data_IF_630209197129
#
_entry.id   IF_630209197129
#
_cell.length_a   1.000
_cell.length_b   1.000
_cell.length_c   1.000
_cell.angle_alpha   90.00
_cell.angle_beta   90.00
_cell.angle_gamma   90.00
#
_symmetry.space_group_name_H-M   'P 1'
#
loop_
_entity.id
_entity.type
_entity.pdbx_description
1 polymer ?
#
# COMPACT_ATOMS: atom_id res chain seq x y z
N UNK A 1 -6.02 -19.14 -8.03
CA UNK A 1 -5.70 -18.23 -7.00
C UNK A 1 -6.67 -17.55 -6.00
N UNK A 2 -6.48 -17.63 -5.19
CA UNK A 2 -7.69 -17.60 -3.97
C UNK A 2 -7.67 -15.93 -3.67
N UNK A 3 -8.93 -15.75 -3.25
CA UNK A 3 -9.68 -14.69 -3.47
C UNK A 3 -10.33 -13.60 -1.77
N UNK A 4 -9.91 -12.80 -1.68
CA UNK A 4 -9.87 -12.41 0.15
C UNK A 4 -10.52 -11.26 -0.08
N UNK A 5 -11.10 -10.98 0.89
CA UNK A 5 -11.49 -9.48 1.12
C UNK A 5 -9.89 -8.46 1.84
N UNK A 6 -9.63 -7.63 0.54
CA UNK A 6 -8.59 -6.60 0.98
C UNK A 6 -7.91 -6.58 2.30
N UNK A 7 -8.60 -6.17 3.35
CA UNK A 7 -8.10 -5.80 4.88
C UNK A 7 -8.43 -6.91 5.34
N UNK A 8 -8.64 -8.14 5.35
CA UNK A 8 -8.75 -9.53 5.80
C UNK A 8 -7.36 -10.00 7.04
N UNK A 9 -7.81 -10.85 7.82
CA UNK A 9 -6.54 -11.93 8.44
C UNK A 9 -6.07 -12.61 7.44
N UNK A 10 -7.09 -13.07 6.57
CA UNK A 10 -6.24 -14.07 5.46
C UNK A 10 -5.41 -13.92 4.26
N UNK A 11 -5.68 -12.20 3.99
CA UNK A 11 -4.65 -11.60 2.95
C UNK A 11 -3.32 -11.13 3.89
N UNK A 12 -3.39 -11.01 5.18
CA UNK A 12 -2.12 -11.54 6.18
C UNK A 12 -1.06 -12.31 6.06
N UNK A 13 -2.15 -13.26 6.44
CA UNK A 13 -1.31 -14.64 6.32
C UNK A 13 -1.07 -15.28 4.72
N UNK A 14 -1.72 -15.05 4.04
CA UNK A 14 -1.17 -15.16 2.47
C UNK A 14 0.05 -14.63 2.22
N UNK A 15 0.42 -13.24 2.67
CA UNK A 15 1.58 -12.32 2.88
C UNK A 15 2.51 -12.79 3.55
N UNK A 16 2.42 -13.13 4.54
CA UNK A 16 3.48 -14.14 5.85
C UNK A 16 3.67 -15.41 4.79
N UNK A 17 2.82 -15.89 4.37
CA UNK A 17 3.13 -17.50 3.75
C UNK A 17 3.61 -17.06 2.41
N UNK A 18 3.69 -15.84 2.01
CA UNK A 18 4.32 -15.82 0.53
C UNK A 18 3.53 -16.30 -0.60
N UNK A 19 1.97 -16.80 -0.06
CA UNK A 19 1.23 -17.17 -1.46
C UNK A 19 0.92 -16.26 -2.24
N UNK A 20 0.68 -16.83 -3.16
CA UNK A 20 -0.25 -15.82 -4.44
C UNK A 20 -1.61 -15.72 -3.80
N UNK A 21 -2.39 -14.51 -4.23
CA UNK A 21 -3.52 -14.14 -3.88
C UNK A 21 -3.85 -12.93 -4.53
N UNK A 22 -5.28 -12.95 -4.64
CA UNK A 22 -6.15 -11.50 -5.47
C UNK A 22 -7.15 -11.25 -4.12
N UNK A 23 -7.32 -10.16 -4.22
CA UNK A 23 -8.47 -9.46 -3.42
C UNK A 23 -9.69 -9.16 -4.48
N UNK A 24 -10.80 -8.67 -3.69
CA UNK A 24 -12.10 -7.97 -4.18
C UNK A 24 -11.14 -6.75 -4.66
N UNK A 25 -10.34 -5.89 -4.02
CA UNK A 25 -9.80 -4.80 -4.91
C UNK A 25 -8.33 -4.77 -5.76
N UNK A 26 -8.06 -4.16 -6.08
CA UNK A 26 -7.01 -3.86 -6.77
C UNK A 26 -5.58 -4.58 -5.75
N UNK A 27 -5.18 -5.21 -5.04
CA UNK A 27 -4.05 -5.53 -4.14
C UNK A 27 -4.24 -7.50 -4.53
N UNK A 28 -2.79 -7.91 -5.10
CA UNK A 28 -2.41 -8.87 -5.70
C UNK A 28 -1.26 -9.15 -5.38
N UNK A 29 -0.76 -10.33 -4.85
CA UNK A 29 0.24 -11.25 -5.05
C UNK A 29 0.73 -12.38 -5.98
N UNK A 30 1.73 -12.51 -6.29
CA UNK A 30 2.00 -14.16 -7.30
C UNK A 30 3.52 -14.16 -7.52
N UNK A 31 3.65 -15.56 -7.53
CA UNK A 31 4.93 -16.27 -7.50
C UNK A 31 5.73 -15.92 -9.03
N UNK A 32 4.87 -15.95 -9.68
CA UNK A 32 4.90 -15.68 -11.47
C UNK A 32 6.06 -14.64 -11.63
N UNK A 33 7.38 -14.82 -12.57
CA UNK A 33 7.64 -13.82 -13.00
C UNK A 33 7.04 -12.74 -13.58
N UNK A 34 7.46 -11.37 -13.57
CA UNK A 34 6.27 -9.99 -14.32
C UNK A 34 7.59 -9.16 -14.05
N UNK A 35 7.15 -8.43 -15.42
CA UNK A 35 8.36 -7.30 -15.46
C UNK A 35 7.44 -5.93 -15.43
N UNK A 36 5.88 -5.54 -15.16
CA UNK A 36 4.92 -4.64 -15.10
C UNK A 36 5.93 -3.73 -13.90
N UNK A 37 5.82 -2.87 -14.19
CA UNK A 37 6.69 -1.61 -13.45
C UNK A 37 5.42 -0.78 -12.57
N UNK A 38 4.14 -0.98 -13.33
CA UNK A 38 3.27 0.22 -12.94
C UNK A 38 3.60 1.31 -13.51
N UNK A 39 3.26 2.23 -11.66
CA UNK A 39 4.11 3.65 -11.56
C UNK A 39 5.57 3.77 -10.72
N UNK A 40 6.13 2.38 -10.52
CA UNK A 40 7.63 2.77 -9.95
C UNK A 40 8.03 3.92 -10.17
N UNK A 41 8.51 4.48 -9.24
CA UNK A 41 9.38 5.67 -9.66
C UNK A 41 11.27 4.84 -10.68
N UNK A 42 11.44 5.82 -11.77
CA UNK A 42 13.15 5.00 -12.36
C UNK A 42 13.63 4.46 -11.55
N UNK A 43 14.25 5.21 -10.38
CA UNK A 43 15.16 4.11 -9.46
C UNK A 43 14.74 2.48 -9.52
N UNK A 44 13.28 3.05 -8.74
CA UNK A 44 13.00 1.74 -8.47
C UNK A 44 12.05 0.23 -9.47
N UNK A 45 11.90 0.86 -10.81
CA UNK A 45 11.65 0.54 -11.68
C UNK A 45 12.78 -0.65 -12.32
N UNK A 46 14.41 0.26 -12.06
CA UNK A 46 15.41 -0.24 -12.68
C UNK A 46 15.89 -1.38 -11.91
N UNK A 47 15.77 -1.29 -10.61
CA UNK A 47 16.08 -2.21 -9.61
C UNK A 47 15.01 -3.29 -9.55
N UNK A 48 14.15 -2.80 -9.59
CA UNK A 48 13.13 -4.29 -10.24
C UNK A 48 13.21 -5.04 -10.99
N UNK A 49 13.69 -4.38 -12.38
CA UNK A 49 14.19 -5.51 -13.77
C UNK A 49 14.76 -6.10 -13.32
N UNK A 50 16.18 -5.06 -12.75
CA UNK A 50 17.42 -6.11 -12.20
C UNK A 50 17.76 -7.29 -11.88
N UNK A 51 16.42 -7.33 -11.01
CA UNK A 51 16.23 -8.34 -9.92
C UNK A 51 15.33 -9.07 -10.80
N UNK A 52 15.02 -8.54 -11.37
CA UNK A 52 13.74 -9.54 -12.39
C UNK A 52 14.05 -10.38 -13.42
N UNK A 53 15.31 -9.82 -14.40
CA UNK A 53 16.32 -9.89 -15.02
C UNK A 53 17.01 -11.39 -14.73
N UNK A 54 17.99 -10.88 -13.44
CA UNK A 54 18.46 -11.75 -12.86
C UNK A 54 17.81 -13.35 -11.91
N UNK A 55 16.15 -13.19 -12.17
CA UNK A 55 15.57 -14.31 -12.18
C UNK A 55 15.50 -14.52 -10.56
N UNK A 56 15.97 -13.89 -9.19
CA UNK A 56 16.04 -13.35 -8.24
C UNK A 56 14.80 -12.92 -7.64
N UNK A 57 13.72 -12.69 -8.20
CA UNK A 57 12.53 -12.58 -7.71
C UNK A 57 11.57 -13.65 -7.40
N UNK A 58 11.02 -14.25 -6.69
CA UNK A 58 10.42 -15.16 -6.02
C UNK A 58 9.06 -15.22 -5.59
N UNK A 59 8.63 -13.77 -5.25
CA UNK A 59 7.42 -13.26 -4.88
C UNK A 59 7.04 -11.55 -5.20
N UNK A 60 5.92 -11.31 -5.43
CA UNK A 60 5.50 -9.82 -6.14
C UNK A 60 4.37 -9.85 -5.18
N UNK A 61 4.35 -8.27 -4.70
CA UNK A 61 3.00 -7.93 -4.13
C UNK A 61 2.42 -6.71 -4.46
N UNK A 62 1.65 -6.51 -5.72
CA UNK A 62 1.20 -5.81 -6.52
C UNK A 62 -0.11 -4.66 -5.76
N UNK A 63 -0.07 -3.21 -5.76
CA UNK A 63 -1.09 -2.40 -5.98
C UNK A 63 -1.49 -1.43 -7.51
N UNK A 64 -3.17 -2.39 -8.08
CA UNK A 64 -3.08 -2.21 -9.09
C UNK A 64 -2.18 -2.85 -10.15
N UNK A 65 -1.62 -2.29 -10.94
CA UNK A 65 0.00 -2.93 -12.06
C UNK A 65 1.02 -2.50 -11.10
N UNK A 66 1.12 -1.61 -10.24
CA UNK A 66 2.23 -1.30 -9.29
C UNK A 66 2.94 -2.19 -8.30
N UNK A 67 4.16 -2.99 -8.55
CA UNK A 67 4.64 -3.41 -7.80
C UNK A 67 4.90 -2.26 -6.27
N UNK A 68 4.44 -2.83 -5.02
CA UNK A 68 4.40 -2.02 -4.10
C UNK A 68 5.51 -2.99 -3.27
N UNK A 69 5.75 -4.73 -3.23
CA UNK A 69 7.14 -4.75 -2.97
C UNK A 69 7.37 -6.57 -3.57
N UNK A 70 8.66 -6.96 -3.64
CA UNK A 70 8.90 -7.80 -3.96
C UNK A 70 10.08 -8.83 -3.05
N UNK A 71 10.37 -10.27 -3.13
CA UNK A 71 10.92 -11.01 -2.16
C UNK A 71 12.14 -11.68 -3.19
N UNK A 72 13.43 -11.69 -2.99
CA UNK A 72 14.09 -12.38 -3.90
C UNK A 72 14.62 -13.87 -2.79
N UNK A 73 15.45 -14.54 -3.94
CA UNK A 73 15.36 -16.04 -3.59
C UNK A 73 15.87 -16.31 -1.81
N UNK A 74 17.35 -15.15 -1.82
CA UNK A 74 17.81 -15.06 -0.50
C UNK A 74 16.72 -14.48 0.37
N UNK A 75 15.28 -14.44 0.42
CA UNK A 75 14.49 -14.01 1.55
C UNK A 75 14.68 -12.63 1.82
N UNK A 76 15.30 -11.59 1.15
CA UNK A 76 15.28 -10.21 0.64
C UNK A 76 14.20 -9.67 0.67
N UNK A 77 13.45 -8.77 1.13
CA UNK A 77 12.16 -8.42 1.05
C UNK A 77 12.67 -6.64 0.76
N UNK A 78 12.26 -6.16 -0.64
CA UNK A 78 12.44 -4.56 -1.49
C UNK A 78 10.99 -4.39 -0.87
N UNK A 79 10.73 -3.03 -0.55
CA UNK A 79 9.95 -2.25 -0.48
C UNK A 79 10.01 -0.86 -0.70
N UNK A 80 9.45 0.04 -2.50
CA UNK A 80 9.59 1.23 -2.11
C UNK A 80 8.62 2.11 -1.63
N UNK A 81 9.72 2.93 -0.71
CA UNK A 81 9.52 4.16 -0.01
C UNK A 81 8.96 5.09 -0.38
N UNK A 82 7.65 4.73 -1.40
CA UNK A 82 6.88 6.27 -2.35
C UNK A 82 5.47 5.66 -1.79
N UNK A 83 4.69 7.01 -1.80
CA UNK A 83 3.51 7.26 -1.52
C UNK A 83 2.71 7.46 -2.79
N UNK A 84 2.10 6.60 -3.38
CA UNK A 84 1.00 6.63 -4.19
C UNK A 84 0.08 7.67 -4.15
N UNK A 85 -1.07 6.71 -3.73
CA UNK A 85 -2.21 6.99 -3.53
C UNK A 85 -2.23 6.38 -2.14
N UNK A 86 -3.85 6.91 -1.50
CA UNK A 86 -4.63 6.59 -0.50
C UNK A 86 -4.72 5.26 -0.53
N UNK A 87 -5.12 4.24 -1.24
CA UNK A 87 -5.63 2.73 -1.92
C UNK A 87 -4.47 2.31 -1.64
N UNK A 88 -3.09 2.95 -2.21
CA UNK A 88 -1.83 2.38 -2.35
C UNK A 88 -1.08 2.21 -1.05
N UNK A 89 -1.46 3.38 -0.47
CA UNK A 89 -0.84 3.62 1.11
C UNK A 89 -1.27 2.48 2.26
N UNK A 90 -2.75 2.02 1.87
CA UNK A 90 -3.79 1.37 2.95
C UNK A 90 -2.98 -0.32 2.11
N UNK A 91 -2.19 -0.49 1.13
CA UNK A 91 -1.90 -1.70 0.69
C UNK A 91 -0.71 -1.70 1.61
N UNK A 92 0.32 -0.82 1.40
CA UNK A 92 1.45 -1.02 1.71
C UNK A 92 1.78 -0.88 3.61
N UNK A 93 0.40 -0.35 3.96
CA UNK A 93 0.63 -0.90 5.37
C UNK A 93 0.17 -2.26 5.64
N UNK A 94 -0.29 -3.18 4.61
CA UNK A 94 -0.04 -4.66 4.96
C UNK A 94 1.00 -5.03 5.20
N UNK A 95 2.42 -4.79 4.40
CA UNK A 95 3.73 -5.17 4.30
C UNK A 95 4.12 -5.83 5.10
N UNK A 96 3.69 -4.89 5.95
CA UNK A 96 4.54 -5.68 7.30
C UNK A 96 4.54 -7.26 7.60
N UNK A 97 3.21 -7.55 7.19
CA UNK A 97 2.84 -9.32 7.63
C UNK A 97 4.07 -9.78 6.34
N UNK A 98 4.67 -9.68 5.34
CA UNK A 98 5.96 -9.86 5.06
C UNK A 98 7.12 -10.73 5.67
N UNK A 99 6.88 -10.41 6.74
CA UNK A 99 8.56 -10.65 7.41
C UNK A 99 7.55 -10.64 9.43
N UNK A 100 6.35 -11.74 9.36
CA UNK A 100 6.00 -12.16 10.81
C UNK A 100 5.36 -13.59 10.05
N UNK A 101 5.50 -14.37 11.57
CA UNK A 101 5.38 -15.95 10.71
C UNK A 101 4.08 -15.50 10.77
N UNK A 102 3.45 -16.99 9.83
CA UNK A 102 2.16 -17.02 9.40
C UNK A 102 0.92 -17.34 10.48
N UNK A 103 1.62 -18.14 11.29
CA UNK A 103 0.94 -18.26 13.04
C UNK A 103 0.51 -17.13 13.61
N UNK A 104 1.46 -16.02 13.41
CA UNK A 104 1.32 -14.73 14.14
C UNK A 104 -0.27 -14.38 14.01
N UNK A 105 -0.67 -14.67 13.15
CA UNK A 105 -2.13 -14.37 12.29
C UNK A 105 -3.63 -15.16 12.54
N UNK A 106 -4.48 -14.53 13.58
CA UNK A 106 -5.75 -15.50 13.65
C UNK A 106 -6.44 -15.98 12.25
N UNK A 107 -6.89 -17.74 12.87
CA UNK A 107 -7.03 -17.96 11.72
C UNK A 107 -8.71 -17.99 10.96
N UNK A 108 -9.51 -17.61 12.04
CA UNK A 108 -10.88 -17.44 11.60
C UNK A 108 -11.41 -16.23 10.74
N UNK A 109 -12.28 -16.21 9.80
CA UNK A 109 -12.88 -15.44 9.14
C UNK A 109 -13.72 -14.26 10.65
N UNK A 110 -13.95 -14.44 11.06
CA UNK A 110 -14.67 -14.09 12.35
C UNK A 110 -14.13 -14.01 13.38
N UNK A 111 -12.98 -13.02 13.45
CA UNK A 111 -12.67 -12.40 15.00
C UNK A 111 -12.84 -11.30 15.16
N UNK A 112 -14.22 -11.06 16.48
CA UNK A 112 -14.03 -10.17 17.52
C UNK A 112 -13.06 -9.74 17.63
N UNK A 113 -13.09 -8.12 17.70
CA UNK A 113 -11.54 -7.50 17.87
C UNK A 113 -11.57 -7.93 19.18
N UNK A 114 -10.49 -7.54 19.87
CA UNK A 114 -10.44 -7.79 21.32
C UNK A 114 -9.31 -6.59 21.87
N UNK A 115 -10.08 -5.32 20.60
CA UNK A 115 -9.57 -4.05 22.01
C UNK A 115 -10.29 -3.09 21.01
N UNK A 116 -10.72 -2.10 22.00
CA UNK A 116 -11.68 -0.91 22.41
C UNK A 116 -10.64 -0.03 21.29
N UNK A 117 -11.06 1.12 20.19
CA UNK A 117 -10.11 2.51 19.89
C UNK A 117 -9.94 3.27 20.16
N UNK A 118 -9.06 3.21 21.13
CA UNK A 118 -8.31 4.63 21.53
C UNK A 118 -6.82 4.43 21.60
N UNK A 119 -6.89 4.97 20.22
CA UNK A 119 -4.92 5.63 20.14
C UNK A 119 -5.67 6.51 18.42
N UNK A 120 -5.30 7.94 18.97
CA UNK A 120 -5.89 8.65 18.30
C UNK A 120 -4.24 8.70 16.59
N UNK A 121 -4.95 8.92 15.55
CA UNK A 121 -4.49 9.25 14.05
C UNK A 121 -2.73 10.34 14.60
N UNK A 122 -1.64 9.63 14.49
CA UNK A 122 -0.62 10.44 14.75
C UNK A 122 0.42 10.08 14.98
N UNK A 123 0.60 9.03 16.18
CA UNK A 123 2.05 8.61 16.43
C UNK A 123 2.32 6.51 16.26
N UNK A 124 3.11 6.68 15.42
CA UNK A 124 3.54 5.73 15.06
C UNK A 124 4.90 5.49 15.94
N UNK A 125 5.42 5.24 17.10
CA UNK A 125 6.26 4.99 17.60
C UNK A 125 6.77 3.06 17.48
N UNK A 126 7.14 3.25 16.61
CA UNK A 126 7.58 1.64 16.10
C UNK A 126 8.03 0.62 17.74
N UNK A 127 7.51 0.20 18.10
CA UNK A 127 8.01 -0.76 19.18
C UNK A 127 9.59 -1.35 18.89
N UNK A 128 10.22 -1.19 20.19
CA UNK A 128 11.55 -1.29 19.86
C UNK A 128 11.67 -3.27 20.14
N UNK A 129 12.27 -4.14 18.83
CA UNK A 129 12.33 -5.57 18.49
C UNK A 129 13.39 -5.67 19.21
N UNK A 130 13.08 -6.24 20.96
CA UNK A 130 13.73 -6.79 21.69
C UNK A 130 12.82 -8.19 22.18
N UNK A 131 13.08 -9.53 20.85
CA UNK A 131 12.94 -10.50 21.09
C UNK A 131 12.46 -11.49 19.51
N UNK A 132 12.96 -12.66 19.28
CA UNK A 132 13.25 -12.86 18.22
C UNK A 132 14.06 -12.90 16.93
N UNK A 133 15.10 -13.31 16.56
CA UNK A 133 16.08 -13.44 15.57
C UNK A 133 15.09 -13.44 14.17
N UNK A 134 14.97 -12.66 13.51
CA UNK A 134 14.13 -12.71 11.92
C UNK A 134 15.35 -13.13 11.28
N UNK A 135 16.11 -13.87 9.94
CA UNK A 135 16.72 -13.55 8.98
C UNK A 135 16.78 -12.10 8.74
N UNK A 136 18.14 -11.74 7.68
CA UNK A 136 18.70 -10.27 7.84
C UNK A 136 17.37 -9.34 7.03
N UNK A 137 16.91 -8.87 7.75
CA UNK A 137 16.19 -7.83 7.67
C UNK A 137 17.00 -6.63 7.27
N UNK A 138 17.31 -6.76 5.43
CA UNK A 138 18.47 -5.61 5.19
C UNK A 138 17.76 -4.57 4.27
N UNK A 139 17.33 -3.67 5.68
CA UNK A 139 16.50 -2.16 5.07
C UNK A 139 17.56 -1.44 4.44
N UNK A 140 17.22 -1.49 3.31
CA UNK A 140 17.77 -0.70 2.30
C UNK A 140 17.25 0.82 2.60
N UNK A 141 17.39 1.35 3.87
CA UNK A 141 17.06 2.97 3.71
C UNK A 141 17.91 3.57 2.77
N UNK A 142 17.22 4.32 1.84
CA UNK A 142 17.50 5.26 0.86
C UNK A 142 16.58 6.21 1.56
N UNK A 143 17.26 7.67 1.66
CA UNK A 143 16.70 8.52 2.17
C UNK A 143 15.44 8.72 1.44
N UNK A 144 14.64 9.49 1.96
CA UNK A 144 13.33 10.10 1.20
C UNK A 144 13.55 11.55 0.61
N UNK A 145 13.46 10.60 -0.74
CA UNK A 145 13.36 11.68 -1.94
C UNK A 145 11.47 12.59 -2.06
N UNK A 146 11.62 13.45 -1.35
CA UNK A 146 10.94 14.73 -1.54
C UNK A 146 10.05 14.96 -2.51
N UNK A 147 9.64 14.29 -3.25
CA UNK A 147 9.31 15.14 -4.72
C UNK A 147 8.32 16.39 -4.40
N UNK A 148 8.51 17.63 -4.31
CA UNK A 148 7.95 18.71 -4.32
C UNK A 148 7.13 18.33 -5.49
N UNK A 149 5.83 17.79 -5.51
CA UNK A 149 4.66 17.87 -6.42
C UNK A 149 4.36 19.78 -6.80
N UNK A 150 4.23 20.26 -7.60
CA UNK A 150 4.05 21.77 -8.05
C UNK A 150 2.25 21.44 -8.28
N UNK A 151 1.48 20.86 -7.04
CA UNK A 151 -0.28 21.09 -7.26
C UNK A 151 -0.22 22.43 -8.08
N UNK A 152 -0.08 22.80 -9.03
CA UNK A 152 -1.87 23.37 -9.68
C UNK A 152 -2.74 22.98 -9.52
N UNK A 153 -3.47 22.90 -8.02
CA UNK A 153 -4.84 22.36 -7.94
C UNK A 153 -5.61 24.00 -7.68
N UNK A 154 -6.32 24.49 -8.93
CA UNK A 154 -7.22 25.28 -8.68
C UNK A 154 -8.54 25.00 -7.60
N UNK A 155 -8.73 25.22 -6.44
CA UNK A 155 -9.49 24.62 -5.49
C UNK A 155 -10.62 25.78 -5.92
N UNK A 156 -11.91 25.10 -7.21
CA UNK A 156 -13.07 25.66 -6.56
C UNK A 156 -13.84 25.05 -5.37
N UNK A 157 -13.72 25.55 -4.66
CA UNK A 157 -14.72 25.73 -3.26
C UNK A 157 -16.18 25.84 -3.53
N UNK A 158 -16.91 25.12 -3.69
CA UNK A 158 -18.57 25.12 -3.65
C UNK A 158 -19.46 23.93 -3.25
N UNK A 159 -19.29 23.72 -2.03
CA UNK A 159 -20.54 22.74 -1.47
C UNK A 159 -21.41 23.95 -1.27
N UNK A 160 -22.83 23.40 -2.30
CA UNK A 160 -24.18 23.78 -2.01
C UNK A 160 -25.39 22.66 -2.17
N UNK A 161 -25.72 22.40 -0.97
CA UNK A 161 -26.98 21.59 -0.60
C UNK A 161 -27.84 22.98 -0.07
N UNK A 162 -28.86 23.29 -0.80
CA UNK A 162 -30.21 23.65 -0.71
C UNK A 162 -30.70 24.83 -1.76
N UNK A 163 -32.52 24.00 -2.06
CA UNK A 163 -32.91 24.40 -2.74
C UNK A 163 -33.89 26.01 -2.56
N UNK A 164 -34.19 26.38 -3.78
CA UNK A 164 -35.44 27.33 -3.77
C UNK A 164 -35.15 28.99 -3.11
N UNK A 165 -35.11 30.42 -3.64
CA UNK A 165 -36.07 31.29 -3.32
C UNK A 165 -36.03 32.14 -4.95
N UNK A 166 -37.09 32.62 -5.01
CA UNK A 166 -37.41 32.74 -6.38
C UNK A 166 -36.84 33.98 -6.82
N UNK A 167 -37.73 34.74 -7.95
CA UNK A 167 -36.95 36.04 -8.73
C UNK A 167 -37.47 37.78 -7.76
N UNK A 168 -36.01 37.71 -8.15
CA UNK A 168 -36.38 40.12 -7.96
C UNK A 168 -35.28 40.57 -8.31
N UNK A 169 -35.55 40.98 -9.76
CA UNK A 169 -35.45 42.18 -10.77
C UNK A 169 -34.05 42.83 -10.30
N UNK A 170 -33.70 43.08 -11.28
CA UNK A 170 -32.46 44.17 -11.76
C UNK A 170 -31.77 44.87 -10.81
N UNK A 171 -30.58 44.88 -11.63
CA UNK A 171 -29.52 46.37 -11.74
C UNK A 171 -29.04 46.48 -13.35
N UNK A 172 -29.05 47.65 -14.00
CA UNK A 172 -28.84 48.45 -15.34
C UNK A 172 -27.18 48.19 -15.09
N UNK A 173 -26.32 48.39 -16.05
CA UNK A 173 -25.25 48.61 -16.53
C UNK A 173 -24.91 48.43 -17.53
N UNK A 174 -24.52 49.94 -18.20
CA UNK A 174 -23.63 50.03 -19.40
C UNK A 174 -22.52 49.75 -19.58
N UNK A 175 -21.97 49.97 -20.56
CA UNK A 175 -21.24 50.61 -21.16
C UNK A 175 -20.58 50.40 -22.67
#
# INVERSE_FOLDING_TARGET
MPKFATQSWAVRRALAARQPFTTHGALSATDRQSYCVGRLPQRWADLYRSDADAGRIVYQVYSYSTPIAWVLDDGTVTMPQVRYSITTSRHQGLLYALGVEPDGFPQGEHGVLPFPPTQAPGSWDWPRADAARPGPFVRRDFAPVRMEYSESYSVRQGWATSYDIGPASGVEQAA
#
